data_IF_913961477809
#
_entry.id   IF_913961477809
#
_cell.length_a   1.000
_cell.length_b   1.000
_cell.length_c   1.000
_cell.angle_alpha   90.00
_cell.angle_beta   90.00
_cell.angle_gamma   90.00
#
_symmetry.space_group_name_H-M   'P 1'
#
loop_
_entity.id
_entity.type
_entity.pdbx_description
1 polymer ?
#
# COMPACT_ATOMS: atom_id res chain seq x y z
N UNK A 1 3.68 -5.33 2.32
CA UNK A 1 2.27 -4.82 1.82
C UNK A 1 2.45 -4.40 0.24
N UNK A 2 1.52 -5.68 -0.27
CA UNK A 2 1.33 -5.33 -2.26
C UNK A 2 0.00 -5.11 -2.65
N UNK A 3 0.29 -4.21 -3.60
CA UNK A 3 -1.33 -3.05 -3.40
C UNK A 3 -1.03 -3.65 -5.32
N UNK A 4 -2.52 -3.90 -5.83
CA UNK A 4 -2.76 -4.23 -7.07
C UNK A 4 -4.03 -3.64 -7.68
N UNK A 5 -3.61 -2.01 -8.39
CA UNK A 5 -4.62 -1.84 -8.45
C UNK A 5 -4.72 -0.08 -9.31
N UNK A 6 -5.01 -0.12 -10.21
CA UNK A 6 -4.85 0.93 -11.49
C UNK A 6 -5.26 2.47 -11.21
N UNK A 7 -5.94 2.71 -10.18
CA UNK A 7 -6.52 4.13 -9.65
C UNK A 7 -6.65 4.54 -8.66
N UNK A 8 -6.17 3.98 -7.59
CA UNK A 8 -6.09 4.71 -5.95
C UNK A 8 -5.17 5.39 -6.13
N UNK A 9 -3.69 5.12 -6.48
CA UNK A 9 -2.64 5.83 -6.40
C UNK A 9 -2.60 7.59 -6.99
N UNK A 10 -2.89 7.56 -8.17
CA UNK A 10 -3.29 8.41 -9.35
C UNK A 10 -4.53 10.08 -8.71
N UNK A 11 -5.49 8.91 -8.51
CA UNK A 11 -6.50 10.09 -8.03
C UNK A 11 -6.43 10.71 -6.49
N UNK A 12 -5.92 10.02 -6.19
CA UNK A 12 -6.15 10.13 -4.70
C UNK A 12 -4.58 11.06 -3.98
N UNK A 13 -3.40 10.92 -4.41
CA UNK A 13 -2.04 11.57 -4.15
C UNK A 13 -2.59 12.88 -4.91
N UNK A 14 -3.15 12.97 -6.07
CA UNK A 14 -3.96 14.71 -6.89
C UNK A 14 -4.49 15.58 -6.08
N UNK A 15 -5.69 14.75 -4.98
CA UNK A 15 -6.28 15.49 -4.89
C UNK A 15 -5.87 15.63 -2.59
N UNK A 16 -4.89 14.82 -2.17
CA UNK A 16 -4.71 14.75 -1.33
C UNK A 16 -3.62 16.39 -0.78
N UNK A 17 -4.02 17.00 0.24
CA UNK A 17 -3.35 18.43 0.36
C UNK A 17 -2.88 18.37 2.12
N UNK A 18 -3.08 17.84 2.95
CA UNK A 18 -3.17 18.12 4.13
C UNK A 18 -3.75 17.30 5.30
N UNK A 19 -3.52 16.76 6.60
CA UNK A 19 -3.80 15.88 7.32
C UNK A 19 -3.12 14.73 7.26
N UNK A 20 -3.80 13.51 7.54
CA UNK A 20 -3.36 12.07 7.36
C UNK A 20 -4.46 11.04 6.34
N UNK A 21 -4.09 10.63 5.31
CA UNK A 21 -5.24 9.96 4.75
C UNK A 21 -4.51 8.14 4.51
N UNK A 22 -5.55 7.24 5.29
CA UNK A 22 -5.10 5.80 5.72
C UNK A 22 -6.34 5.27 4.37
N UNK A 23 -5.15 3.75 3.81
CA UNK A 23 -6.53 3.13 3.10
C UNK A 23 -7.01 2.21 3.95
N UNK A 24 -8.17 1.52 3.57
CA UNK A 24 -8.41 0.10 4.35
C UNK A 24 -9.59 -0.67 3.48
N UNK A 25 -9.50 -2.24 3.92
CA UNK A 25 -9.96 -2.91 3.15
C UNK A 25 -10.77 -3.59 4.20
N UNK A 26 -12.30 -4.21 3.62
CA UNK A 26 -12.93 -5.06 4.26
C UNK A 26 -11.94 -6.74 4.39
N UNK A 27 -11.72 -7.18 5.78
CA UNK A 27 -10.94 -8.45 5.71
C UNK A 27 -12.36 -8.96 6.78
N UNK A 28 -11.99 -10.71 6.84
CA UNK A 28 -12.31 -11.68 7.98
C UNK A 28 -11.69 -12.17 9.35
N UNK A 29 -10.56 -11.17 9.44
CA UNK A 29 -9.34 -11.42 10.03
C UNK A 29 -9.06 -10.10 10.66
N UNK A 30 -9.68 -9.18 11.46
CA UNK A 30 -9.41 -7.94 11.42
C UNK A 30 -8.63 -7.75 12.50
N UNK A 31 -8.59 -8.70 13.95
CA UNK A 31 -7.87 -8.64 15.03
C UNK A 31 -6.17 -9.22 14.57
N UNK A 32 -5.59 -9.30 13.22
CA UNK A 32 -4.41 -9.27 13.02
C UNK A 32 -3.43 -8.00 12.59
N UNK A 33 -4.32 -6.52 12.62
CA UNK A 33 -4.56 -5.60 11.37
C UNK A 33 -4.62 -4.40 12.63
N UNK A 34 -3.94 -3.26 12.16
CA UNK A 34 -4.71 -2.05 12.95
C UNK A 34 -5.88 -1.69 11.97
N UNK A 35 -7.13 -1.72 13.15
CA UNK A 35 -9.12 -1.44 12.47
C UNK A 35 -9.12 -0.12 12.98
N UNK A 36 -10.06 0.02 12.08
CA UNK A 36 -10.78 1.60 11.96
C UNK A 36 -12.40 1.50 12.11
N UNK A 37 -12.79 2.29 12.74
CA UNK A 37 -14.31 2.40 13.56
C UNK A 37 -14.67 3.31 12.26
N UNK A 38 -15.78 3.43 11.47
CA UNK A 38 -16.39 4.39 10.58
C UNK A 38 -18.19 4.57 11.34
N UNK A 39 -18.08 5.43 11.83
CA UNK A 39 -19.44 6.28 11.24
C UNK A 39 -20.08 7.01 10.60
N UNK A 40 -20.86 7.07 9.46
CA UNK A 40 -21.56 7.81 8.62
C UNK A 40 -19.96 8.23 7.70
N UNK A 41 -19.00 7.29 7.21
CA UNK A 41 -17.83 7.55 6.67
C UNK A 41 -16.90 8.72 7.44
N UNK A 42 -17.03 8.74 8.80
CA UNK A 42 -16.48 9.47 9.45
C UNK A 42 -15.68 8.47 10.07
N UNK A 43 -14.25 8.63 10.63
CA UNK A 43 -13.40 8.04 11.30
C UNK A 43 -13.43 8.38 12.66
N UNK A 44 -13.94 7.65 13.72
CA UNK A 44 -14.14 7.50 15.19
C UNK A 44 -13.16 6.50 16.02
N UNK A 45 -12.96 5.83 15.50
CA UNK A 45 -11.66 5.28 16.63
C UNK A 45 -10.45 4.32 15.54
N UNK A 46 -9.67 4.13 16.14
CA UNK A 46 -8.70 3.22 15.21
C UNK A 46 -7.83 2.33 16.32
N UNK A 47 -7.73 1.15 16.65
CA UNK A 47 -7.28 0.22 17.69
C UNK A 47 -6.02 -1.03 16.51
N UNK A 48 -5.01 -0.76 17.08
CA UNK A 48 -3.57 -2.07 16.45
C UNK A 48 -4.19 -3.16 17.16
N UNK A 49 -4.13 -3.81 16.21
CA UNK A 49 -4.44 -5.57 17.01
C UNK A 49 -5.75 -6.03 18.04
N UNK A 50 -6.75 -5.09 18.03
CA UNK A 50 -7.71 -5.19 18.93
C UNK A 50 -8.35 -6.16 19.19
N UNK A 51 -8.37 -6.77 20.65
CA UNK A 51 -8.74 -7.93 21.56
C UNK A 51 -10.13 -8.25 21.15
N UNK A 52 -11.06 -7.28 21.12
CA UNK A 52 -12.25 -7.52 20.66
C UNK A 52 -12.71 -6.77 19.51
N UNK A 53 -13.40 -7.14 18.98
CA UNK A 53 -14.27 -6.72 17.53
C UNK A 53 -14.67 -5.31 17.59
N UNK A 54 -14.40 -4.65 16.58
CA UNK A 54 -14.04 -3.01 16.35
C UNK A 54 -14.94 -2.90 15.01
N UNK A 55 -14.49 -3.40 13.59
CA UNK A 55 -14.76 -3.32 12.75
C UNK A 55 -14.31 -4.92 11.43
N UNK A 56 -14.77 -4.44 10.23
CA UNK A 56 -14.13 -5.24 9.16
C UNK A 56 -13.13 -4.83 8.82
N UNK A 57 -12.56 -3.23 9.21
CA UNK A 57 -12.32 -2.34 7.93
C UNK A 57 -10.56 -2.33 8.56
N UNK A 58 -9.63 -3.42 8.14
CA UNK A 58 -8.32 -3.38 8.07
C UNK A 58 -7.40 -1.72 7.59
N UNK A 59 -7.04 -1.88 8.52
CA UNK A 59 -5.44 -0.13 7.59
C UNK A 59 -4.28 -1.25 7.31
N UNK A 60 -4.36 -1.06 5.61
CA UNK A 60 -3.68 -1.54 4.70
C UNK A 60 -2.22 -1.60 4.64
N UNK A 61 -1.78 -0.05 5.62
CA UNK A 61 -0.32 0.23 5.57
C UNK A 61 -0.09 1.40 4.42
N UNK A 62 -0.54 1.44 3.96
CA UNK A 62 -0.54 2.74 2.74
C UNK A 62 -0.88 4.16 3.03
N UNK A 63 -0.27 5.08 3.36
CA UNK A 63 -0.66 6.04 4.29
C UNK A 63 -0.09 7.39 3.31
N UNK A 64 -0.62 8.49 3.67
CA UNK A 64 -0.51 10.13 3.04
C UNK A 64 -0.31 10.83 4.14
N UNK A 65 0.96 11.63 4.20
CA UNK A 65 0.75 12.19 5.60
C UNK A 65 0.98 13.74 5.07
N UNK A 66 0.55 15.03 5.22
CA UNK A 66 1.46 15.88 5.55
C UNK A 66 3.08 15.58 6.17
N UNK A 67 3.27 17.51 6.09
CA UNK A 67 4.64 17.69 6.44
C UNK A 67 4.65 17.49 7.70
N UNK A 68 3.59 17.79 8.50
CA UNK A 68 3.62 17.68 9.91
C UNK A 68 4.14 16.50 10.62
N UNK A 69 3.63 15.53 9.88
CA UNK A 69 4.37 13.97 10.30
C UNK A 69 5.47 13.71 11.21
N UNK A 70 6.39 14.57 10.48
CA UNK A 70 8.19 14.24 10.76
C UNK A 70 8.08 14.56 12.45
N UNK A 71 7.51 15.84 12.67
CA UNK A 71 7.06 16.06 13.72
C UNK A 71 6.79 15.49 14.89
N UNK A 72 5.45 15.11 14.60
CA UNK A 72 4.73 14.26 15.34
C UNK A 72 4.86 12.82 15.77
N UNK A 73 5.92 11.94 14.94
CA UNK A 73 6.60 11.12 15.18
C UNK A 73 7.29 10.73 15.98
N UNK A 74 8.47 12.08 16.10
CA UNK A 74 9.47 12.28 17.01
C UNK A 74 8.78 12.02 18.21
N UNK A 75 7.37 12.41 18.77
CA UNK A 75 6.87 12.87 20.09
C UNK A 75 6.13 11.88 20.33
N UNK A 76 5.95 10.32 19.89
CA UNK A 76 5.60 9.05 20.09
C UNK A 76 6.36 8.20 20.53
N UNK A 77 5.51 7.53 21.76
CA UNK A 77 5.99 6.97 22.90
C UNK A 77 5.90 5.20 22.23
N UNK A 78 7.06 4.24 22.33
CA UNK A 78 6.84 3.07 22.65
C UNK A 78 5.44 2.35 22.98
N UNK A 79 4.55 1.96 22.10
CA UNK A 79 4.00 0.98 22.61
C UNK A 79 3.62 -0.08 23.98
N UNK A 80 3.06 -0.80 24.61
CA UNK A 80 3.29 -1.81 25.36
C UNK A 80 4.25 -3.35 24.82
N UNK A 81 4.08 -3.21 23.23
CA UNK A 81 4.83 -4.54 22.25
C UNK A 81 6.13 -3.57 22.45
N UNK A 82 6.81 -2.39 22.96
CA UNK A 82 8.18 -1.45 22.83
C UNK A 82 8.04 -1.46 21.43
N UNK A 83 7.18 -1.25 20.45
CA UNK A 83 7.74 -0.19 19.18
C UNK A 83 6.99 0.95 19.10
N UNK A 84 7.46 1.49 17.67
CA UNK A 84 6.84 3.00 17.76
C UNK A 84 5.39 2.63 16.68
N UNK A 85 4.57 2.75 16.90
CA UNK A 85 2.79 2.66 16.24
C UNK A 85 2.84 3.56 15.44
N UNK A 86 2.58 2.93 14.37
CA UNK A 86 1.78 3.83 12.99
C UNK A 86 0.66 4.17 13.31
N UNK A 87 -0.14 3.22 13.85
CA UNK A 87 -1.72 3.50 14.60
C UNK A 87 -1.72 4.87 15.53
N UNK A 88 -0.68 5.14 16.36
CA UNK A 88 -0.47 5.83 17.33
C UNK A 88 -0.30 7.29 16.66
N UNK A 89 0.11 7.04 16.14
CA UNK A 89 0.43 8.71 14.76
C UNK A 89 -0.91 9.22 13.69
N UNK A 90 -1.61 8.00 13.35
CA UNK A 90 -3.04 8.22 12.98
C UNK A 90 -3.88 8.50 14.15
N UNK A 91 -4.04 8.20 15.35
CA UNK A 91 -4.52 8.97 16.46
C UNK A 91 -4.64 10.00 16.71
N UNK A 92 -3.07 10.92 16.50
CA UNK A 92 -2.96 12.01 16.82
C UNK A 92 -3.67 12.79 15.61
N UNK A 93 -3.56 12.30 14.14
CA UNK A 93 -4.51 12.43 13.26
C UNK A 93 -5.78 12.47 13.32
N UNK A 94 -5.99 11.40 13.82
CA UNK A 94 -8.08 11.51 14.47
C UNK A 94 -8.26 12.14 15.32
N UNK A 95 -7.70 12.46 16.73
CA UNK A 95 -7.84 13.58 17.28
C UNK A 95 -8.00 15.21 17.07
N UNK A 96 -7.17 15.60 16.23
CA UNK A 96 -7.16 16.56 15.45
C UNK A 96 -8.27 16.66 14.21
N UNK A 97 -9.05 15.53 14.28
CA UNK A 97 -10.28 16.08 12.97
C UNK A 97 -9.57 15.96 11.73
N UNK A 98 -7.89 15.86 11.51
CA UNK A 98 -7.49 15.49 9.95
C UNK A 98 -7.09 14.41 9.43
N UNK A 99 -7.74 12.82 10.12
CA UNK A 99 -7.77 11.67 9.56
C UNK A 99 -9.24 11.64 8.42
N UNK A 100 -8.45 11.24 7.49
CA UNK A 100 -9.20 10.82 6.46
C UNK A 100 -9.21 9.41 5.40
N UNK A 101 -9.95 8.89 5.47
CA UNK A 101 -10.13 7.03 5.01
C UNK A 101 -10.79 6.70 3.70
N UNK A 102 -10.01 6.21 3.19
CA UNK A 102 -10.38 5.99 1.73
C UNK A 102 -10.32 4.04 1.78
N UNK A 103 -11.22 3.74 1.38
CA UNK A 103 -11.70 2.65 1.25
C UNK A 103 -11.11 1.70 0.06
N UNK A 104 -10.72 0.84 -0.25
CA UNK A 104 -9.85 0.03 -1.07
C UNK A 104 -11.34 -0.42 -1.60
N UNK A 105 -12.02 -0.82 -3.33
CA UNK A 105 -13.09 -1.45 -3.81
C UNK A 105 -12.57 -2.81 -4.11
N UNK A 106 -13.68 -3.40 -4.46
CA UNK A 106 -13.44 -4.82 -4.77
C UNK A 106 -13.02 -5.45 -5.92
N UNK A 107 -12.24 -4.06 -6.65
CA UNK A 107 -11.59 -4.61 -7.81
C UNK A 107 -10.07 -4.39 -7.74
N UNK A 108 -9.36 -3.97 -6.22
CA UNK A 108 -8.46 -4.13 -6.25
C UNK A 108 -7.95 -5.02 -4.85
N UNK A 109 -6.97 -5.31 -5.16
CA UNK A 109 -5.80 -6.23 -4.38
C UNK A 109 -5.25 -6.15 -3.26
N UNK A 110 -5.25 -6.20 -1.74
CA UNK A 110 -4.42 -5.48 -0.96
C UNK A 110 -3.89 -7.19 -0.87
N UNK A 111 -2.17 -7.71 -0.33
CA UNK A 111 -1.99 -8.60 0.50
C UNK A 111 -0.65 -8.30 1.47
N UNK A 112 -1.00 -8.45 2.62
CA UNK A 112 0.05 -8.18 3.49
C UNK A 112 0.54 -9.47 3.26
N UNK A 113 2.41 -9.33 3.60
CA UNK A 113 3.17 -10.06 3.40
C UNK A 113 4.00 -10.27 4.68
N UNK A 114 2.89 -10.59 6.20
CA UNK A 114 3.65 -10.42 7.68
C UNK A 114 4.26 -11.55 7.45
N UNK A 115 3.98 -12.98 7.08
CA UNK A 115 4.07 -14.33 7.17
C UNK A 115 4.38 -14.82 6.29
N UNK A 116 5.40 -16.19 6.45
CA UNK A 116 6.14 -16.88 5.73
C UNK A 116 4.41 -17.50 4.69
N UNK A 117 3.38 -17.65 5.03
CA UNK A 117 1.80 -18.55 4.00
C UNK A 117 1.94 -16.96 3.11
N UNK A 118 1.33 -16.03 3.67
CA UNK A 118 0.80 -14.60 3.01
C UNK A 118 1.88 -14.38 2.12
N UNK A 119 3.10 -14.49 2.47
CA UNK A 119 4.27 -14.26 1.49
C UNK A 119 4.53 -15.61 -0.23
N UNK A 120 4.43 -16.23 0.53
CA UNK A 120 4.07 -17.46 -0.34
C UNK A 120 2.49 -16.76 -1.13
N UNK A 121 1.46 -17.25 -0.93
CA UNK A 121 0.54 -16.66 -1.08
C UNK A 121 0.40 -15.32 -2.54
N UNK A 122 0.86 -14.15 -1.46
CA UNK A 122 1.31 -13.14 -2.76
C UNK A 122 2.04 -13.55 -3.86
N UNK A 123 3.01 -14.11 -3.60
CA UNK A 123 4.40 -15.06 -4.76
C UNK A 123 3.50 -15.59 -5.68
N UNK A 124 2.46 -16.21 -5.60
CA UNK A 124 2.14 -17.71 -6.39
C UNK A 124 0.55 -16.54 -7.26
N UNK A 125 -0.09 -15.85 -6.21
CA UNK A 125 -0.60 -14.63 -6.97
C UNK A 125 -0.16 -13.59 -8.00
N UNK A 126 0.90 -12.88 -7.80
CA UNK A 126 1.78 -12.50 -8.84
C UNK A 126 1.78 -13.25 -10.26
N UNK A 127 2.96 -14.60 -9.96
CA UNK A 127 3.24 -15.32 -10.64
C UNK A 127 1.77 -15.94 -11.50
N UNK A 128 0.57 -15.84 -11.27
CA UNK A 128 -0.70 -16.15 -12.02
C UNK A 128 -1.21 -14.91 -12.24
N UNK A 129 -0.88 -13.56 -12.16
CA UNK A 129 -1.13 -12.71 -12.64
C UNK A 129 -0.25 -12.53 -13.93
N UNK A 130 0.70 -12.19 -13.38
CA UNK A 130 1.99 -12.13 -14.49
C UNK A 130 1.87 -12.76 -16.16
N UNK A 131 1.87 -14.30 -15.53
CA UNK A 131 1.26 -15.28 -16.57
C UNK A 131 -0.06 -15.05 -17.25
N UNK A 132 -1.38 -14.45 -16.88
CA UNK A 132 -2.47 -14.74 -17.38
C UNK A 132 -2.58 -13.24 -18.00
N UNK A 133 -1.74 -12.01 -17.61
CA UNK A 133 -1.83 -10.73 -18.40
C UNK A 133 -0.82 -10.61 -19.29
N UNK A 134 0.68 -11.62 -19.17
CA UNK A 134 1.52 -11.20 -20.40
C UNK A 134 2.42 -10.29 -20.54
N UNK A 135 2.47 -9.48 -18.88
CA UNK A 135 3.11 -8.18 -18.60
C UNK A 135 3.73 -8.60 -17.00
N UNK A 136 4.86 -7.38 -16.51
CA UNK A 136 4.98 -7.28 -15.13
C UNK A 136 4.48 -6.58 -14.38
N UNK A 137 4.16 -7.53 -13.24
CA UNK A 137 3.83 -6.50 -12.07
C UNK A 137 5.23 -5.83 -10.85
N UNK A 138 5.04 -4.74 -10.47
CA UNK A 138 5.68 -4.01 -9.94
C UNK A 138 6.91 -4.18 -10.21
N UNK A 139 7.01 -4.25 -11.24
CA UNK A 139 8.56 -3.84 -12.39
C UNK A 139 8.74 -2.14 -12.30
N UNK A 140 9.75 -1.95 -11.41
CA UNK A 140 10.66 -0.29 -10.98
C UNK A 140 11.10 -0.05 -12.26
N UNK A 141 11.37 -0.83 -13.78
CA UNK A 141 12.37 -0.15 -14.43
C UNK A 141 11.24 -0.28 -15.94
N UNK A 142 9.59 -0.76 -15.68
CA UNK A 142 8.84 -0.56 -16.30
C UNK A 142 7.85 0.85 -16.06
N UNK A 143 7.67 0.97 -14.72
CA UNK A 143 7.19 2.18 -14.05
C UNK A 143 7.96 3.52 -14.32
N UNK A 144 9.26 3.47 -14.13
CA UNK A 144 9.99 4.45 -14.54
C UNK A 144 9.98 4.86 -15.98
N UNK A 145 9.74 3.68 -16.98
CA UNK A 145 9.30 3.72 -18.56
C UNK A 145 8.20 4.70 -18.68
N UNK A 146 7.10 4.39 -17.75
CA UNK A 146 5.69 4.57 -17.82
C UNK A 146 5.42 6.32 -17.72
N UNK A 147 6.42 6.67 -16.50
CA UNK A 147 6.08 7.72 -15.93
C UNK A 147 7.53 8.67 -16.64
N UNK A 148 7.46 8.47 -17.41
CA UNK A 148 8.99 9.20 -18.27
C UNK A 148 10.32 9.74 -17.36
N UNK A 149 10.38 8.53 -16.61
CA UNK A 149 11.89 8.90 -15.97
C UNK A 149 12.95 8.62 -16.75
N UNK A 150 12.13 7.11 -17.53
CA UNK A 150 13.29 6.29 -17.94
C UNK A 150 12.90 6.44 -19.67
N UNK A 151 13.93 6.80 -20.68
CA UNK A 151 13.35 6.62 -21.82
C UNK A 151 13.51 5.19 -22.43
N UNK A 152 12.66 5.02 -23.57
CA UNK A 152 13.12 3.84 -24.49
C UNK A 152 14.11 3.43 -24.70
N UNK A 153 15.08 4.40 -25.03
CA UNK A 153 16.44 4.12 -25.54
C UNK A 153 17.63 3.52 -24.27
N UNK A 154 17.04 3.85 -23.31
CA UNK A 154 18.25 3.81 -22.34
C UNK A 154 17.30 2.23 -21.53
N UNK A 155 16.04 2.04 -21.72
CA UNK A 155 15.70 1.31 -21.04
C UNK A 155 15.71 -0.17 -21.66
N UNK A 156 16.07 -0.06 -23.02
CA UNK A 156 16.29 -0.73 -23.94
C UNK A 156 17.77 -0.77 -23.96
N UNK A 157 19.33 -0.43 -23.72
CA UNK A 157 20.29 -0.23 -23.71
C UNK A 157 20.47 -0.75 -22.29
N UNK A 158 19.80 -0.79 -21.27
CA UNK A 158 19.82 -1.28 -20.20
C UNK A 158 19.51 -2.97 -20.42
N UNK A 159 18.36 -3.59 -20.58
CA UNK A 159 18.19 -4.76 -21.02
C UNK A 159 19.16 -5.12 -21.62
N UNK A 160 19.37 -4.77 -23.30
CA UNK A 160 20.55 -5.52 -23.09
C UNK A 160 22.00 -6.19 -22.61
N UNK A 161 21.91 -4.93 -21.22
CA UNK A 161 23.15 -5.46 -20.69
C UNK A 161 22.91 -6.51 -19.07
N UNK A 162 21.78 -6.93 -19.06
CA UNK A 162 20.96 -7.40 -18.27
C UNK A 162 21.55 -8.97 -18.22
N UNK A 163 21.00 -10.12 -17.59
CA UNK A 163 21.18 -11.56 -17.66
C UNK A 163 19.62 -11.89 -18.59
N UNK A 164 20.00 -12.55 -19.88
CA UNK A 164 19.31 -13.23 -20.34
C UNK A 164 18.11 -14.54 -19.50
N UNK A 165 17.31 -13.61 -18.43
CA UNK A 165 15.77 -14.26 -17.92
C UNK A 165 14.31 -14.32 -18.47
N UNK A 166 13.51 -14.86 -17.95
CA UNK A 166 12.38 -14.22 -18.23
C UNK A 166 11.97 -12.92 -17.71
N UNK A 167 12.41 -12.42 -16.48
CA UNK A 167 11.72 -11.18 -16.50
C UNK A 167 12.42 -9.88 -17.45
N UNK A 168 13.38 -10.07 -17.58
CA UNK A 168 13.95 -8.97 -18.90
C UNK A 168 13.12 -9.30 -20.35
N UNK A 169 13.38 -10.56 -20.84
CA UNK A 169 11.98 -10.37 -21.66
C UNK A 169 10.97 -10.39 -21.94
N UNK A 170 9.80 -10.15 -20.49
CA UNK A 170 9.03 -9.91 -20.76
C UNK A 170 8.89 -8.28 -20.41
N UNK A 171 9.75 -7.74 -19.62
CA UNK A 171 10.17 -6.48 -19.52
C UNK A 171 10.16 -5.65 -20.75
N UNK A 172 11.23 -6.64 -21.67
CA UNK A 172 11.20 -5.71 -23.39
C UNK A 172 9.92 -5.62 -24.29
N UNK A 173 8.92 -7.17 -24.00
CA UNK A 173 7.96 -7.53 -24.60
C UNK A 173 6.79 -5.92 -23.82
N UNK A 174 7.08 -5.39 -22.68
CA UNK A 174 6.07 -4.37 -22.08
C UNK A 174 6.45 -3.34 -22.98
N UNK A 175 7.22 -3.17 -23.77
CA UNK A 175 8.11 -1.70 -24.11
C UNK A 175 7.73 -1.91 -25.54
N UNK A 176 7.98 -3.02 -26.67
CA UNK A 176 7.49 -2.36 -27.69
C UNK A 176 6.34 -2.69 -27.86
#
# INVERSE_FOLDING_TARGET
NIFISDKIVSSEVVNFKKGARIFTISVKDPERYGVIKLLNNIPVEIVEKPKEFISNNAVTGLYFYDTEATSLCKKLKPSNRNELEITDLNKVYLKNEMLSVSSLGESETWMDAGTFESLLDAGNYIAALQKRLGRLVGSPELTSYNQGFLSKSDLLEFIKNAPNNSYYQLLKSSIT
#
